data_IF_194035004249
#
_entry.id   IF_194035004249
#
_cell.length_a   1.000
_cell.length_b   1.000
_cell.length_c   1.000
_cell.angle_alpha   90.00
_cell.angle_beta   90.00
_cell.angle_gamma   90.00
#
_symmetry.space_group_name_H-M   'P 1'
#
loop_
_entity.id
_entity.type
_entity.pdbx_description
1 polymer ?
#
# COMPACT_ATOMS: atom_id res chain seq x y z
N UNK A 1 -19.13 -18.52 -7.23
CA UNK A 1 -19.10 -19.62 -6.11
C UNK A 1 -18.13 -20.50 -4.81
N UNK A 2 -16.58 -20.62 -5.35
CA UNK A 2 -15.82 -21.21 -4.75
C UNK A 2 -15.93 -20.04 -2.89
N UNK A 3 -16.04 -18.70 -3.55
CA UNK A 3 -15.39 -17.78 -2.51
C UNK A 3 -16.28 -17.65 -1.95
N UNK A 4 -17.75 -18.13 -2.41
CA UNK A 4 -18.92 -18.20 -1.56
C UNK A 4 -19.08 -19.39 -0.11
N UNK A 5 -18.42 -20.40 -0.64
CA UNK A 5 -17.82 -21.71 0.14
C UNK A 5 -17.12 -21.29 1.58
N UNK A 6 -15.94 -20.58 0.69
CA UNK A 6 -14.83 -20.35 1.77
C UNK A 6 -16.01 -19.22 2.70
N UNK A 7 -16.37 -18.48 2.44
CA UNK A 7 -16.70 -17.02 3.13
C UNK A 7 -17.84 -17.92 4.09
N UNK A 8 -18.55 -18.51 3.68
CA UNK A 8 -19.49 -18.98 4.53
C UNK A 8 -19.04 -20.19 5.70
N UNK A 9 -17.77 -21.13 5.46
CA UNK A 9 -17.69 -21.93 6.24
C UNK A 9 -16.36 -20.93 7.16
N UNK A 10 -15.83 -19.72 6.74
CA UNK A 10 -15.35 -19.11 7.49
C UNK A 10 -16.12 -17.81 8.66
N UNK A 11 -17.32 -17.32 8.12
CA UNK A 11 -18.35 -16.86 8.86
C UNK A 11 -18.35 -17.85 9.87
N UNK A 12 -19.01 -19.26 10.14
CA UNK A 12 -18.85 -20.51 10.93
C UNK A 12 -18.03 -20.06 11.48
N UNK A 13 -16.71 -20.33 11.12
CA UNK A 13 -15.52 -20.78 12.22
C UNK A 13 -14.85 -19.58 12.74
N UNK A 14 -15.31 -18.47 12.26
CA UNK A 14 -14.93 -17.51 12.93
C UNK A 14 -15.77 -16.85 14.11
N UNK A 15 -16.92 -16.79 14.17
CA UNK A 15 -18.14 -17.00 14.69
C UNK A 15 -18.52 -15.31 14.78
N UNK A 16 -18.41 -14.70 16.60
CA UNK A 16 -18.31 -13.24 16.57
C UNK A 16 -17.52 -13.08 16.17
N UNK A 17 -15.92 -13.24 15.98
CA UNK A 17 -15.12 -12.72 15.21
C UNK A 17 -15.07 -12.32 13.69
N UNK A 18 -15.75 -12.91 13.00
CA UNK A 18 -15.96 -12.82 11.32
C UNK A 18 -16.53 -11.29 11.67
N UNK A 19 -16.81 -10.50 12.57
CA UNK A 19 -17.12 -9.00 12.40
C UNK A 19 -15.67 -7.82 12.06
N UNK A 20 -14.75 -8.91 12.38
CA UNK A 20 -13.05 -7.86 12.25
C UNK A 20 -12.60 -8.48 11.07
N UNK A 21 -13.47 -9.03 10.39
CA UNK A 21 -13.02 -9.33 8.97
C UNK A 21 -13.52 -8.68 8.03
N UNK A 22 -12.53 -7.68 7.75
CA UNK A 22 -13.49 -6.40 6.37
C UNK A 22 -12.79 -7.26 5.03
N UNK A 23 -13.30 -6.82 3.79
CA UNK A 23 -12.80 -7.24 2.78
C UNK A 23 -11.64 -7.55 2.35
N UNK A 24 -10.74 -6.45 2.77
CA UNK A 24 -9.15 -6.95 2.38
C UNK A 24 -8.87 -8.08 3.23
N UNK A 25 -9.34 -8.79 4.35
CA UNK A 25 -9.36 -9.79 4.62
C UNK A 25 -9.76 -10.87 4.06
N UNK A 26 -10.92 -10.79 3.84
CA UNK A 26 -12.01 -11.70 3.10
C UNK A 26 -11.19 -12.32 2.17
N UNK A 27 -10.98 -11.17 1.13
CA UNK A 27 -10.25 -11.44 -0.94
C UNK A 27 -8.99 -12.44 0.02
N UNK A 28 -7.76 -11.83 0.83
CA UNK A 28 -6.94 -12.66 1.14
C UNK A 28 -7.11 -14.36 1.78
N UNK A 29 -8.03 -14.56 3.02
CA UNK A 29 -8.69 -15.67 2.85
C UNK A 29 -9.11 -16.72 1.48
N UNK A 30 -10.10 -15.87 0.87
CA UNK A 30 -10.43 -16.79 -0.59
C UNK A 30 -9.14 -17.56 -1.34
N UNK A 31 -7.97 -15.98 -1.82
CA UNK A 31 -6.52 -16.39 -2.09
C UNK A 31 -5.99 -16.79 -1.88
N UNK A 32 -5.72 -17.23 -0.65
CA UNK A 32 -5.14 -18.67 0.32
C UNK A 32 -5.46 -19.45 0.59
N UNK A 33 -7.20 -20.01 0.25
CA UNK A 33 -7.87 -20.96 0.43
C UNK A 33 -7.38 -21.71 -0.90
N UNK A 34 -7.44 -21.13 -2.16
CA UNK A 34 -7.54 -21.45 -3.32
C UNK A 34 -6.27 -21.86 -3.57
N UNK A 35 -5.33 -21.49 -3.25
CA UNK A 35 -3.85 -21.55 -3.15
C UNK A 35 -3.84 -22.89 -2.31
N UNK A 36 -4.09 -23.00 -1.41
CA UNK A 36 -3.85 -24.33 -0.37
C UNK A 36 -4.70 -25.42 -0.88
N UNK A 37 -5.89 -25.27 -1.33
CA UNK A 37 -6.76 -26.27 -2.21
C UNK A 37 -6.61 -26.92 -3.36
N UNK A 38 -5.34 -26.04 -4.04
CA UNK A 38 -5.22 -26.15 -5.40
C UNK A 38 -6.74 -25.98 -6.19
N UNK A 39 -7.00 -24.82 -6.05
CA UNK A 39 -8.41 -24.41 -6.57
C UNK A 39 -7.82 -23.46 -7.89
N UNK A 40 -8.03 -23.76 -9.37
CA UNK A 40 -7.66 -22.65 -10.00
C UNK A 40 -8.54 -21.49 -10.33
N UNK A 41 -8.15 -20.37 -9.27
CA UNK A 41 -8.83 -19.00 -9.25
C UNK A 41 -7.59 -18.10 -9.59
N UNK A 42 -8.03 -16.73 -10.50
CA UNK A 42 -7.54 -15.87 -10.85
C UNK A 42 -7.16 -15.27 -9.60
N UNK A 43 -5.65 -14.85 -9.42
CA UNK A 43 -4.94 -14.25 -8.34
C UNK A 43 -3.69 -13.50 -8.73
N UNK A 44 -3.47 -12.56 -7.74
CA UNK A 44 -1.94 -11.86 -7.66
C UNK A 44 -1.68 -10.68 -6.49
N UNK A 45 -0.39 -10.64 -6.62
CA UNK A 45 -0.10 -9.78 -5.63
C UNK A 45 0.03 -8.13 -5.45
N UNK A 46 -1.10 -7.46 -4.76
CA UNK A 46 -1.54 -6.38 -4.97
C UNK A 46 -1.24 -5.42 -3.56
N UNK A 47 -1.54 -4.48 -3.48
CA UNK A 47 -1.27 -3.46 -2.47
C UNK A 47 -1.32 -3.39 -1.13
N UNK A 48 -2.07 -4.39 -1.10
CA UNK A 48 -2.37 -5.30 0.47
C UNK A 48 -1.99 -6.32 0.74
N UNK A 49 -1.59 -7.14 -0.17
CA UNK A 49 -0.80 -8.64 -0.38
C UNK A 49 -1.99 -9.39 -1.44
N UNK A 50 -1.86 -10.37 -1.38
CA UNK A 50 -2.88 -11.61 -2.43
C UNK A 50 -4.19 -10.94 -2.51
N UNK A 51 -4.31 -10.92 -3.61
CA UNK A 51 -5.21 -10.58 -3.86
C UNK A 51 -6.48 -11.30 -5.07
N UNK A 52 -7.70 -11.61 -4.98
CA UNK A 52 -8.34 -12.28 -5.88
C UNK A 52 -9.79 -11.84 -6.62
N UNK A 53 -9.86 -11.34 -7.72
CA UNK A 53 -10.57 -9.74 -8.08
C UNK A 53 -11.93 -10.49 -7.92
N UNK A 54 -11.99 -12.08 -8.30
CA UNK A 54 -13.47 -12.33 -8.55
C UNK A 54 -14.49 -13.16 -7.04
N UNK A 55 -12.96 -12.98 -5.67
CA UNK A 55 -13.26 -12.83 -4.28
C UNK A 55 -14.10 -11.40 -4.16
N UNK A 56 -13.35 -10.77 -4.54
CA UNK A 56 -13.67 -8.99 -4.04
C UNK A 56 -15.08 -8.27 -4.92
N UNK A 57 -15.37 -9.12 -6.25
CA UNK A 57 -16.43 -8.93 -6.51
C UNK A 57 -17.74 -9.99 -6.14
N UNK A 58 -17.97 -11.33 -5.72
CA UNK A 58 -18.89 -11.63 -4.54
C UNK A 58 -18.60 -11.01 -3.17
N UNK A 59 -17.98 -10.59 -2.95
CA UNK A 59 -18.06 -9.57 -1.46
C UNK A 59 -18.83 -8.29 -1.73
N UNK A 60 -18.59 -8.19 -3.10
CA UNK A 60 -19.13 -6.63 -3.17
C UNK A 60 -21.08 -6.65 -3.49
N UNK A 61 -20.92 -8.10 -4.32
CA UNK A 61 -22.49 -8.33 -4.56
C UNK A 61 -23.23 -9.10 -2.76
N UNK A 62 -22.31 -9.95 -1.99
CA UNK A 62 -23.42 -10.51 -0.51
C UNK A 62 -22.97 -9.79 -0.03
N UNK A 63 -22.16 -8.67 0.56
CA UNK A 63 -21.71 -7.85 1.60
C UNK A 63 -22.39 -6.67 1.69
N UNK A 64 -22.84 -6.13 0.24
CA UNK A 64 -22.98 -4.62 -0.33
C UNK A 64 -22.06 -3.64 -0.17
N UNK A 65 -22.41 -2.29 -0.58
CA UNK A 65 -21.58 -1.07 -1.11
C UNK A 65 -20.62 -0.64 -0.03
N UNK A 66 -21.18 -0.50 1.14
CA UNK A 66 -20.31 0.42 2.39
C UNK A 66 -19.83 -0.92 3.40
N UNK A 67 -18.85 -0.43 4.16
CA UNK A 67 -18.57 -1.12 5.30
C UNK A 67 -18.33 -3.12 5.70
N UNK A 68 -18.35 -3.42 4.42
CA UNK A 68 -18.01 -4.88 4.53
C UNK A 68 -17.85 -5.63 5.89
N UNK A 69 -18.26 -6.30 6.28
CA UNK A 69 -17.02 -7.53 7.07
C UNK A 69 -17.96 -8.98 7.28
N UNK A 70 -17.20 -10.03 7.31
CA UNK A 70 -17.72 -11.46 6.70
C UNK A 70 -19.23 -11.60 7.77
N UNK A 71 -19.15 -10.77 8.52
CA UNK A 71 -20.28 -11.01 10.11
C UNK A 71 -21.94 -10.57 9.15
N UNK A 72 -21.69 -9.91 8.04
CA UNK A 72 -22.42 -9.52 7.02
C UNK A 72 -22.67 -10.19 5.64
N UNK A 73 -21.61 -10.78 5.40
CA UNK A 73 -21.69 -12.04 4.20
C UNK A 73 -23.28 -12.76 4.30
N UNK A 74 -23.74 -12.32 3.50
CA UNK A 74 -25.12 -13.45 3.01
C UNK A 74 -25.14 -13.91 1.71
N UNK A 75 -25.04 -14.78 0.71
CA UNK A 75 -25.59 -15.32 -0.22
C UNK A 75 -26.92 -15.88 -0.05
N UNK A 76 -27.33 -15.95 -1.06
CA UNK A 76 -28.97 -16.54 -1.65
C UNK A 76 -29.18 -17.89 -1.46
N UNK A 77 -29.66 -18.46 -0.34
CA UNK A 77 -29.88 -19.90 -0.22
C UNK A 77 -29.48 -20.90 -1.62
N UNK A 78 -30.06 -20.39 -2.65
CA UNK A 78 -30.05 -21.13 -3.87
C UNK A 78 -28.62 -21.42 -4.62
N UNK A 79 -27.57 -20.23 -4.34
CA UNK A 79 -26.63 -20.02 -4.69
C UNK A 79 -25.58 -20.77 -3.58
N UNK A 80 -25.74 -20.48 -2.38
CA UNK A 80 -25.04 -21.54 -1.25
C UNK A 80 -25.29 -22.71 -1.50
N UNK A 81 -26.43 -23.39 -1.79
CA UNK A 81 -26.56 -24.68 -1.87
C UNK A 81 -26.15 -25.38 -2.99
N UNK A 82 -26.46 -24.59 -4.01
CA UNK A 82 -25.61 -25.14 -5.66
C UNK A 82 -24.15 -24.93 -5.25
N UNK A 83 -23.50 -23.32 -4.56
CA UNK A 83 -21.91 -23.80 -4.52
C UNK A 83 -21.43 -24.88 -3.50
N UNK A 84 -21.91 -25.39 -2.51
CA UNK A 84 -21.45 -26.62 -1.36
C UNK A 84 -21.98 -27.95 -2.73
N UNK A 85 -23.29 -28.23 -3.14
CA UNK A 85 -23.06 -29.23 -4.11
C UNK A 85 -21.60 -29.42 -5.15
N UNK A 86 -21.25 -28.14 -5.94
CA UNK A 86 -20.37 -28.04 -6.63
C UNK A 86 -19.02 -28.28 -6.21
N UNK A 87 -18.99 -27.83 -4.92
CA UNK A 87 -17.55 -27.90 -4.72
C UNK A 87 -17.72 -29.09 -3.35
N UNK A 88 -18.28 -29.83 -3.11
CA UNK A 88 -18.65 -31.17 -2.27
C UNK A 88 -17.42 -31.72 -1.50
N UNK A 89 -16.61 -32.45 -2.67
CA UNK A 89 -15.12 -32.51 -2.40
C UNK A 89 -14.01 -32.04 -1.68
N UNK A 90 -14.40 -30.86 -2.18
CA UNK A 90 -13.35 -29.55 -1.59
C UNK A 90 -13.64 -29.16 -0.45
N UNK A 91 -14.84 -29.65 0.35
CA UNK A 91 -15.48 -28.66 1.37
C UNK A 91 -14.35 -29.12 2.88
N UNK A 92 -13.93 -30.25 2.89
CA UNK A 92 -13.66 -30.70 4.18
C UNK A 92 -11.91 -30.27 3.91
N UNK A 93 -11.60 -29.66 3.15
CA UNK A 93 -10.16 -29.09 3.40
C UNK A 93 -10.41 -27.80 3.17
N UNK A 94 -10.99 -27.22 2.84
CA UNK A 94 -12.13 -25.70 2.58
C UNK A 94 -12.18 -25.75 4.56
N UNK A 95 -12.58 -26.06 4.91
CA UNK A 95 -13.05 -26.01 6.34
C UNK A 95 -11.62 -26.08 7.11
N UNK A 96 -10.82 -27.12 6.99
CA UNK A 96 -9.52 -27.54 7.75
C UNK A 96 -8.31 -26.41 7.48
N UNK A 97 -8.70 -26.04 6.32
CA UNK A 97 -7.65 -24.95 6.30
C UNK A 97 -8.03 -23.09 7.12
N UNK A 98 -9.21 -23.33 6.99
CA UNK A 98 -9.98 -21.97 7.36
C UNK A 98 -9.89 -21.91 8.75
N UNK A 99 -9.96 -23.18 9.50
CA UNK A 99 -9.46 -23.18 11.20
C UNK A 99 -8.33 -23.09 11.08
N UNK A 100 -7.41 -24.25 10.26
CA UNK A 100 -5.98 -23.38 10.39
C UNK A 100 -5.53 -21.78 10.49
N UNK A 101 -6.02 -21.35 9.54
CA UNK A 101 -6.08 -20.00 9.63
C UNK A 101 -6.42 -18.89 11.02
N UNK A 102 -7.46 -19.45 11.20
CA UNK A 102 -8.10 -18.68 12.34
C UNK A 102 -7.45 -19.53 13.53
N UNK A 103 -6.47 -20.29 13.61
CA UNK A 103 -6.04 -20.57 14.76
C UNK A 103 -4.65 -20.01 15.47
N UNK A 104 -4.04 -19.35 13.60
CA UNK A 104 -2.29 -18.81 13.39
C UNK A 104 -2.93 -17.27 14.04
N UNK A 105 -4.54 -16.68 14.36
CA UNK A 105 -5.01 -15.27 15.07
C UNK A 105 -4.52 -14.40 13.98
N UNK A 106 -3.88 -14.20 13.20
CA UNK A 106 -3.58 -12.67 12.85
C UNK A 106 -4.62 -12.59 11.62
N UNK A 107 -5.64 -12.77 11.68
CA UNK A 107 -6.97 -12.27 10.40
C UNK A 107 -7.81 -11.53 11.29
N UNK A 108 -7.44 -11.36 12.61
CA UNK A 108 -8.03 -10.89 14.33
C UNK A 108 -7.56 -9.90 15.14
N UNK A 109 -6.33 -10.02 14.30
CA UNK A 109 -5.44 -8.66 14.90
C UNK A 109 -5.48 -7.31 14.54
N UNK A 110 -4.82 -6.52 14.83
CA UNK A 110 -4.78 -5.11 14.57
C UNK A 110 -4.67 -4.81 13.10
N UNK A 111 -4.52 -3.94 12.35
CA UNK A 111 -3.98 -3.76 10.90
C UNK A 111 -2.56 -4.10 10.58
N UNK A 112 -1.68 -3.44 11.41
CA UNK A 112 -0.21 -3.06 11.38
C UNK A 112 0.52 -4.79 11.26
N UNK A 113 -0.04 -5.69 12.51
CA UNK A 113 -0.19 -6.59 12.82
C UNK A 113 -0.30 -7.67 11.76
N UNK A 114 -1.23 -7.34 11.08
CA UNK A 114 -1.86 -8.35 9.64
C UNK A 114 -1.37 -8.46 8.67
N UNK A 115 -0.77 -7.10 8.08
CA UNK A 115 -0.34 -6.38 7.15
C UNK A 115 1.55 -6.94 6.95
N UNK A 116 2.08 -6.91 8.58
CA UNK A 116 3.53 -7.14 8.25
C UNK A 116 3.63 -8.88 8.72
N UNK A 117 2.51 -9.52 8.97
CA UNK A 117 2.26 -11.31 8.47
C UNK A 117 2.18 -11.48 7.28
N UNK A 118 1.45 -10.84 6.67
CA UNK A 118 1.13 -10.81 5.11
C UNK A 118 2.15 -10.92 4.08
N UNK A 119 3.00 -9.53 4.73
CA UNK A 119 4.23 -9.39 4.29
C UNK A 119 5.38 -9.51 4.31
N UNK A 120 5.93 -10.37 5.44
CA UNK A 120 6.68 -11.29 6.24
C UNK A 120 6.66 -12.60 5.82
N UNK A 121 5.60 -13.43 5.74
CA UNK A 121 5.84 -14.66 6.01
C UNK A 121 5.07 -15.30 4.73
N UNK A 122 3.65 -14.11 3.83
CA UNK A 122 2.96 -14.74 2.44
C UNK A 122 3.70 -14.37 1.65
N UNK A 123 4.57 -12.90 1.17
CA UNK A 123 5.10 -12.67 -0.21
C UNK A 123 6.02 -13.35 -0.56
N UNK A 124 5.91 -12.75 -1.98
CA UNK A 124 6.76 -13.94 -2.13
C UNK A 124 8.11 -13.29 -2.36
N UNK A 125 9.37 -14.23 -1.92
CA UNK A 125 10.78 -14.27 -1.89
C UNK A 125 11.00 -12.32 -2.64
N UNK A 126 11.02 -12.36 -3.70
CA UNK A 126 11.59 -11.55 -4.47
C UNK A 126 10.99 -10.55 -4.47
N UNK A 127 9.92 -10.44 -3.82
CA UNK A 127 9.38 -8.66 -3.86
C UNK A 127 8.56 -8.70 -1.71
N UNK A 128 9.50 -9.29 -1.56
CA UNK A 128 9.46 -9.19 0.05
C UNK A 128 9.70 -8.20 0.79
N UNK A 129 10.93 -8.06 0.55
CA UNK A 129 11.52 -6.24 0.91
C UNK A 129 11.21 -5.34 0.26
N UNK A 130 10.46 -5.51 -0.93
CA UNK A 130 9.42 -3.89 -1.46
C UNK A 130 7.99 -3.87 -0.38
N UNK A 131 7.43 -4.92 -0.38
CA UNK A 131 6.27 -4.91 0.74
C UNK A 131 6.44 -4.13 1.99
N UNK A 132 7.71 -5.08 2.69
CA UNK A 132 7.88 -4.23 4.30
C UNK A 132 8.59 -2.85 3.82
N UNK A 133 9.63 -2.71 2.99
CA UNK A 133 10.10 -1.29 2.99
C UNK A 133 8.56 -0.07 2.74
N UNK A 134 7.54 -0.93 1.86
CA UNK A 134 6.54 0.12 1.58
C UNK A 134 5.63 0.17 3.53
N UNK A 135 5.37 -0.43 3.68
CA UNK A 135 4.63 -0.27 5.08
C UNK A 135 5.61 0.88 6.44
N UNK A 136 7.13 0.21 6.23
CA UNK A 136 7.84 1.09 7.02
C UNK A 136 7.58 2.50 6.60
N UNK A 137 7.80 2.87 5.24
CA UNK A 137 7.52 4.23 4.94
C UNK A 137 5.64 4.83 4.88
N UNK A 138 4.81 3.88 4.71
CA UNK A 138 3.33 4.35 4.59
C UNK A 138 3.24 4.95 6.17
N UNK A 139 3.80 3.91 7.71
CA UNK A 139 3.80 3.98 8.63
C UNK A 139 4.56 5.45 9.22
N UNK A 140 5.83 5.57 8.32
CA UNK A 140 6.48 6.98 8.48
C UNK A 140 6.08 8.32 8.30
N UNK A 141 5.47 8.26 7.13
CA UNK A 141 4.62 9.67 6.39
C UNK A 141 3.47 9.71 7.33
N UNK A 142 2.51 8.62 8.09
CA UNK A 142 1.53 8.98 8.94
C UNK A 142 2.17 9.04 10.32
N UNK A 143 2.90 9.35 10.79
CA UNK A 143 3.98 10.06 11.45
C UNK A 143 4.47 11.31 11.58
N UNK A 144 4.66 11.27 10.33
CA UNK A 144 5.13 12.25 10.17
C UNK A 144 4.29 13.73 10.06
N UNK A 145 2.48 12.93 9.38
CA UNK A 145 1.31 14.08 10.26
C UNK A 145 1.52 14.33 11.62
N UNK A 146 1.38 13.30 12.18
CA UNK A 146 0.99 13.38 13.63
C UNK A 146 2.03 14.29 14.19
N UNK A 147 3.83 14.08 14.44
CA UNK A 147 4.96 14.68 15.00
C UNK A 147 4.69 16.45 14.42
N UNK A 148 4.19 16.75 13.26
CA UNK A 148 4.04 17.97 13.02
C UNK A 148 2.90 18.73 13.28
N UNK A 149 1.79 17.87 13.94
CA UNK A 149 0.46 18.16 14.64
C UNK A 149 0.91 19.11 15.96
N UNK A 150 1.93 18.63 16.53
CA UNK A 150 1.72 18.67 17.92
C UNK A 150 2.87 20.11 18.42
N UNK A 151 3.06 21.24 19.30
CA UNK A 151 3.60 22.43 19.05
C UNK A 151 4.57 22.10 19.79
N UNK A 152 4.74 21.24 20.82
CA UNK A 152 5.91 20.67 22.08
C UNK A 152 6.92 19.63 21.68
N UNK A 153 6.93 19.01 20.56
CA UNK A 153 7.82 18.09 20.22
C UNK A 153 8.93 18.32 19.70
N UNK A 154 8.91 19.28 18.66
CA UNK A 154 9.62 19.76 17.42
C UNK A 154 10.95 19.73 17.29
N UNK A 155 12.03 19.85 18.49
CA UNK A 155 13.23 20.04 18.27
C UNK A 155 14.07 18.62 18.15
N UNK A 156 13.71 17.67 18.95
CA UNK A 156 14.11 16.78 19.06
C UNK A 156 14.09 15.60 18.42
N UNK A 157 12.74 14.76 17.99
CA UNK A 157 11.90 14.49 17.28
C UNK A 157 12.44 14.25 15.74
N UNK A 158 12.68 15.45 15.19
CA UNK A 158 13.22 15.71 14.01
C UNK A 158 14.43 15.86 13.53
N UNK A 159 14.94 15.31 14.68
CA UNK A 159 17.02 15.43 14.18
C UNK A 159 16.70 13.60 14.14
N UNK A 160 16.01 12.63 14.85
CA UNK A 160 15.61 11.47 14.74
C UNK A 160 14.64 11.06 13.33
N UNK A 161 13.90 12.59 12.64
CA UNK A 161 13.34 12.16 11.13
C UNK A 161 13.89 12.13 10.08
N UNK A 162 14.80 12.94 10.11
CA UNK A 162 15.77 13.01 9.14
C UNK A 162 16.66 11.77 8.22
N UNK A 163 17.15 11.41 9.11
CA UNK A 163 18.36 10.17 8.71
C UNK A 163 17.17 8.97 8.60
N UNK A 164 15.58 9.02 9.49
CA UNK A 164 15.22 7.90 8.58
C UNK A 164 14.59 7.90 7.67
N UNK A 165 14.32 9.00 7.14
CA UNK A 165 13.64 9.75 5.94
C UNK A 165 14.79 9.06 4.62
N UNK A 166 16.10 9.48 4.83
CA UNK A 166 16.86 9.45 3.87
C UNK A 166 17.24 7.70 3.71
N UNK A 167 17.53 6.97 4.83
CA UNK A 167 17.62 5.52 4.46
C UNK A 167 16.13 4.60 4.07
N UNK A 168 14.90 5.41 4.19
CA UNK A 168 13.92 4.79 3.81
C UNK A 168 13.87 5.19 2.17
N UNK A 169 13.73 6.09 2.24
CA UNK A 169 13.82 6.65 0.43
C UNK A 169 15.11 5.63 -0.21
N UNK A 170 16.30 5.52 0.24
CA UNK A 170 17.69 4.94 0.07
C UNK A 170 16.97 3.66 -0.41
N UNK A 171 16.39 2.56 0.55
CA UNK A 171 15.94 1.61 0.58
C UNK A 171 15.03 1.29 -0.62
N UNK A 172 13.97 2.05 -0.77
CA UNK A 172 13.03 1.98 -1.65
C UNK A 172 13.21 1.84 -3.12
N UNK A 173 14.53 3.07 -3.22
CA UNK A 173 14.53 2.88 -4.47
C UNK A 173 15.47 1.62 -5.34
N UNK A 174 15.91 1.06 -3.93
CA UNK A 174 16.86 -0.49 -4.05
C UNK A 174 16.26 -1.22 -4.38
N UNK A 175 14.54 -1.36 -4.03
CA UNK A 175 13.58 -2.02 -3.99
C UNK A 175 13.00 -2.32 -5.03
N UNK A 176 12.48 -1.01 -6.09
CA UNK A 176 11.68 -0.98 -6.87
C UNK A 176 11.68 -0.85 -8.42
N UNK A 177 13.10 -1.98 -9.18
CA UNK A 177 13.37 -2.67 -9.76
C UNK A 177 12.95 -3.15 -10.87
N UNK A 178 11.59 -3.46 -10.29
CA UNK A 178 10.70 -4.55 -10.77
C UNK A 178 9.18 -3.90 -11.54
N UNK A 179 9.20 -2.52 -11.23
CA UNK A 179 8.84 -1.29 -12.13
C UNK A 179 9.39 -1.20 -13.22
N UNK A 180 8.59 -1.17 -14.64
CA UNK A 180 9.41 -1.30 -15.87
C UNK A 180 9.11 -0.06 -16.39
N UNK A 181 7.95 0.48 -16.17
CA UNK A 181 7.24 1.95 -16.62
C UNK A 181 8.23 2.63 -16.68
N UNK A 182 8.28 3.54 -17.25
CA UNK A 182 9.65 5.23 -17.05
C UNK A 182 8.50 6.30 -16.24
N UNK A 183 6.85 6.51 -16.68
CA UNK A 183 6.52 7.52 -16.75
C UNK A 183 5.74 7.12 -14.77
N UNK A 184 5.42 5.74 -14.37
CA UNK A 184 5.58 5.39 -13.38
C UNK A 184 7.05 5.62 -12.49
N UNK A 185 7.83 5.41 -12.54
CA UNK A 185 9.14 5.64 -12.08
C UNK A 185 9.17 7.07 -11.89
N UNK A 186 9.21 8.16 -12.85
CA UNK A 186 8.98 9.24 -12.89
C UNK A 186 8.10 10.14 -11.76
N UNK A 187 7.02 9.63 -11.46
CA UNK A 187 5.78 10.07 -10.51
C UNK A 187 6.32 9.44 -9.33
N UNK A 188 7.14 8.06 -9.02
CA UNK A 188 7.66 8.09 -7.84
C UNK A 188 8.63 8.75 -7.13
N UNK A 189 10.07 9.03 -8.25
CA UNK A 189 10.99 10.25 -8.11
C UNK A 189 10.50 11.02 -7.96
N UNK A 190 9.33 11.97 -8.50
CA UNK A 190 9.13 13.52 -8.53
C UNK A 190 8.38 13.61 -6.99
N UNK A 191 7.89 12.39 -6.40
CA UNK A 191 7.19 12.48 -5.84
C UNK A 191 7.88 12.24 -4.11
N UNK A 192 9.20 11.70 -4.67
CA UNK A 192 10.52 11.70 -3.19
C UNK A 192 11.13 12.70 -3.39
N UNK A 193 11.24 13.51 -4.69
CA UNK A 193 11.75 14.67 -4.10
C UNK A 193 11.06 15.80 -3.33
N UNK A 194 10.00 15.76 -3.69
CA UNK A 194 9.17 16.49 -3.38
C UNK A 194 8.98 16.40 -1.29
N UNK A 195 9.31 15.20 -0.73
CA UNK A 195 9.73 14.56 0.44
C UNK A 195 10.31 15.40 1.04
N UNK A 196 11.78 14.44 0.16
CA UNK A 196 12.80 15.21 0.48
C UNK A 196 13.20 16.84 0.20
N UNK A 197 12.66 17.57 -0.57
CA UNK A 197 12.71 18.81 -0.32
C UNK A 197 11.83 19.53 0.63
N UNK A 198 10.94 19.19 1.19
CA UNK A 198 9.97 19.00 2.28
C UNK A 198 10.79 19.06 3.66
N UNK A 199 11.24 18.06 3.73
CA UNK A 199 12.09 17.65 4.84
C UNK A 199 13.26 18.50 5.12
N UNK A 200 14.10 18.55 3.96
CA UNK A 200 14.87 20.17 4.01
C UNK A 200 14.93 21.21 4.72
N UNK A 201 13.33 21.62 4.11
CA UNK A 201 13.09 22.62 4.47
C UNK A 201 12.63 22.88 6.15
N UNK A 202 11.94 22.15 6.18
CA UNK A 202 12.09 21.82 7.79
C UNK A 202 12.91 21.82 8.89
N UNK A 203 13.98 21.03 8.17
CA UNK A 203 15.03 21.21 9.04
C UNK A 203 15.76 22.27 9.43
N UNK A 204 15.84 23.32 8.11
CA UNK A 204 16.22 24.84 8.17
C UNK A 204 15.42 25.98 8.80
N UNK A 205 14.24 25.58 9.59
CA UNK A 205 13.55 26.63 9.60
C UNK A 205 13.05 26.30 11.42
N UNK A 206 12.40 26.79 12.16
CA UNK A 206 11.76 26.56 13.04
C UNK A 206 10.35 26.88 12.56
N UNK A 207 9.95 25.82 12.01
CA UNK A 207 8.47 26.00 11.26
C UNK A 207 7.51 26.03 11.86
N UNK A 208 6.75 26.77 12.50
CA UNK A 208 5.45 26.62 13.14
C UNK A 208 4.44 25.91 11.57
N UNK A 209 3.76 24.24 11.95
CA UNK A 209 2.58 23.97 11.36
C UNK A 209 1.68 24.64 11.53
N UNK A 210 1.19 25.26 10.49
CA UNK A 210 -0.42 26.00 11.05
C UNK A 210 -1.37 24.45 10.22
N UNK A 211 -2.81 25.15 10.39
CA UNK A 211 -3.90 23.98 9.63
C UNK A 211 -3.66 23.67 8.14
N UNK A 212 -2.71 24.36 7.17
CA UNK A 212 -3.17 24.65 6.34
C UNK A 212 -1.43 23.62 5.71
N UNK A 213 -1.08 23.40 6.30
CA UNK A 213 0.66 22.89 5.89
C UNK A 213 0.24 21.64 6.76
N UNK A 214 -0.59 21.19 7.79
CA UNK A 214 -1.33 20.08 8.08
C UNK A 214 -2.29 19.66 7.14
N UNK A 215 -3.22 19.69 6.52
CA UNK A 215 -3.53 19.61 5.65
C UNK A 215 -3.32 19.24 3.87
N UNK A 216 -1.81 20.00 3.97
CA UNK A 216 -1.04 19.67 2.97
C UNK A 216 -0.29 18.11 2.85
N UNK A 217 0.18 18.24 4.34
CA UNK A 217 0.95 16.82 4.65
C UNK A 217 -0.45 15.75 4.14
N UNK A 218 -1.52 15.79 4.72
CA UNK A 218 -2.51 14.72 4.65
C UNK A 218 -3.10 14.17 3.50
N UNK A 219 -2.74 15.51 2.38
CA UNK A 219 -2.78 15.34 0.73
C UNK A 219 -1.67 14.70 0.08
N UNK A 220 -0.62 14.57 0.59
CA UNK A 220 0.50 14.20 0.56
C UNK A 220 0.60 12.58 0.80
N UNK A 221 0.02 12.51 2.35
CA UNK A 221 -0.15 10.98 2.82
C UNK A 221 -1.42 10.37 1.81
N UNK A 222 -2.25 11.28 1.37
CA UNK A 222 -3.65 10.36 0.59
C UNK A 222 -2.93 10.08 -1.02
N UNK A 223 -1.96 10.76 -1.23
CA UNK A 223 -1.66 10.80 -2.56
C UNK A 223 -0.76 9.38 -2.58
N UNK A 224 -0.07 8.98 -2.04
CA UNK A 224 1.28 8.06 -1.56
C UNK A 224 0.20 6.90 -1.40
N UNK A 225 -0.42 6.72 -0.08
CA UNK A 225 -1.35 5.55 -0.06
C UNK A 225 -2.74 5.83 1.00
N UNK A 226 -4.17 6.04 0.21
CA UNK A 226 -4.79 6.03 0.68
C UNK A 226 -5.57 5.19 1.73
N UNK A 227 -5.59 5.05 3.05
CA UNK A 227 -6.22 4.06 4.02
C UNK A 227 -7.36 4.47 4.06
N UNK A 228 -8.10 4.11 2.90
CA UNK A 228 -9.98 4.28 2.56
C UNK A 228 -10.14 2.88 2.74
N UNK A 229 -11.28 3.16 3.26
CA UNK A 229 -11.35 1.39 3.54
C UNK A 229 -12.27 0.29 2.12
N UNK A 230 -11.60 0.75 1.04
CA UNK A 230 -11.76 0.47 -0.19
C UNK A 230 -10.99 0.12 -1.03
N UNK A 231 -11.10 -1.18 -1.62
CA UNK A 231 -9.93 -1.91 -1.97
C UNK A 231 -9.14 -1.43 -3.37
N UNK A 232 -10.14 -0.42 -3.89
CA UNK A 232 -9.17 0.07 -5.18
C UNK A 232 -9.57 1.82 -5.15
N UNK A 233 -8.41 2.00 -4.40
CA UNK A 233 -7.65 3.38 -4.65
C UNK A 233 -6.80 3.71 -5.65
N UNK A 234 -6.90 5.04 -6.47
CA UNK A 234 -5.67 5.14 -7.37
C UNK A 234 -4.94 6.20 -6.51
N UNK A 235 -3.34 5.40 -6.12
CA UNK A 235 -2.66 6.23 -5.16
C UNK A 235 -1.36 5.52 -5.94
N UNK A 236 -0.53 6.32 -5.57
CA UNK A 236 1.05 5.92 -6.31
C UNK A 236 1.27 4.67 -5.94
N UNK A 237 1.30 3.68 -4.47
CA UNK A 237 0.81 2.70 -3.97
C UNK A 237 0.88 1.55 -5.06
N UNK A 238 -0.41 1.94 -5.61
CA UNK A 238 -1.04 1.18 -6.65
C UNK A 238 -0.13 0.51 -7.62
N UNK A 239 0.79 2.24 -8.15
CA UNK A 239 0.80 2.00 -9.50
C UNK A 239 2.55 1.06 -9.14
N UNK A 240 3.17 1.20 -7.86
CA UNK A 240 4.38 0.33 -7.82
C UNK A 240 4.02 -0.89 -7.54
N UNK A 241 3.26 -1.80 -7.24
CA UNK A 241 2.92 -2.69 -6.84
C UNK A 241 3.21 -4.06 -7.90
N UNK A 242 3.71 -5.03 -7.58
CA UNK A 242 3.95 -6.03 -8.93
C UNK A 242 2.50 -7.10 -9.32
N UNK A 243 1.47 -6.29 -9.34
CA UNK A 243 0.17 -7.13 -9.35
C UNK A 243 0.46 -7.66 -11.17
N UNK A 244 1.02 -6.59 -11.92
CA UNK A 244 0.48 -7.48 -13.39
C UNK A 244 1.88 -8.56 -13.63
N UNK A 245 3.04 -8.70 -13.21
CA UNK A 245 3.84 -9.66 -13.30
C UNK A 245 3.44 -11.22 -12.10
N UNK A 246 2.68 -10.51 -11.10
CA UNK A 246 2.34 -11.92 -10.48
C UNK A 246 1.15 -12.19 -10.14
N UNK A 247 -0.20 -11.83 -11.20
CA UNK A 247 -0.79 -12.09 -11.88
C UNK A 247 -1.18 -13.93 -12.47
N UNK A 248 -1.95 -15.06 -11.71
CA UNK A 248 -1.72 -15.89 -12.27
C UNK A 248 -3.58 -16.59 -12.21
N UNK A 249 -3.93 -18.11 -12.83
CA UNK A 249 -4.98 -18.29 -13.48
C UNK A 249 -5.96 -18.25 -14.15
N UNK A 250 -7.03 -18.68 -14.32
CA UNK A 250 -7.95 -18.75 -15.72
C UNK A 250 -8.27 -17.49 -16.38
N UNK A 251 -8.33 -16.43 -15.68
CA UNK A 251 -8.40 -15.15 -16.35
C UNK A 251 -7.62 -13.95 -15.74
N UNK A 252 -6.11 -14.49 -15.67
CA UNK A 252 -5.07 -13.62 -15.58
C UNK A 252 -5.23 -12.31 -16.80
N UNK A 253 -4.99 -12.77 -18.02
CA UNK A 253 -4.96 -11.96 -19.29
C UNK A 253 -5.99 -11.01 -18.85
N UNK A 254 -6.85 -11.46 -18.79
CA UNK A 254 -8.36 -10.37 -19.28
C UNK A 254 -7.87 -9.30 -17.73
N UNK A 255 -8.30 -9.91 -16.56
CA UNK A 255 -7.15 -8.99 -15.33
C UNK A 255 -6.36 -8.35 -15.46
N UNK A 256 -5.08 -8.89 -16.40
CA UNK A 256 -4.02 -7.84 -16.73
C UNK A 256 -4.44 -6.79 -17.49
N UNK A 257 -5.09 -7.02 -18.59
CA UNK A 257 -5.46 -5.80 -19.48
C UNK A 257 -6.49 -4.87 -18.75
N UNK A 258 -7.14 -5.16 -17.73
CA UNK A 258 -8.66 -4.56 -17.04
C UNK A 258 -7.10 -3.51 -16.49
N UNK A 259 -6.73 -3.89 -15.21
CA UNK A 259 -5.67 -3.51 -14.78
C UNK A 259 -4.58 -2.27 -15.38
N UNK A 260 -3.79 -2.89 -16.41
CA UNK A 260 -3.42 -1.60 -17.35
C UNK A 260 -4.07 -0.40 -17.64
N UNK A 261 -5.30 -0.70 -17.67
CA UNK A 261 -5.91 0.33 -18.45
C UNK A 261 -6.57 1.21 -17.58
N UNK A 262 -6.58 0.72 -16.19
CA UNK A 262 -6.73 1.50 -14.91
C UNK A 262 -5.50 2.12 -14.77
N UNK A 263 -4.22 1.32 -14.06
CA UNK A 263 -2.68 2.01 -14.66
C UNK A 263 -3.07 3.48 -15.21
N UNK A 264 -3.04 3.20 -16.74
CA UNK A 264 -3.27 4.57 -17.66
C UNK A 264 -3.99 6.05 -16.81
N UNK A 265 -5.02 5.41 -16.29
CA UNK A 265 -5.94 6.43 -15.81
C UNK A 265 -5.60 6.94 -14.68
N UNK A 266 -4.69 6.41 -13.80
CA UNK A 266 -4.73 6.87 -12.42
C UNK A 266 -3.54 7.26 -12.78
N UNK A 267 -2.50 6.79 -13.47
CA UNK A 267 -1.13 7.99 -13.87
C UNK A 267 -1.27 9.46 -14.10
N UNK A 268 -1.98 9.31 -15.34
CA UNK A 268 -2.87 10.77 -15.49
C UNK A 268 -3.60 11.30 -14.57
N UNK A 269 -4.20 11.09 -13.42
CA UNK A 269 -4.52 11.51 -12.81
C UNK A 269 -3.27 11.98 -11.30
N UNK A 270 -2.97 10.94 -10.85
CA UNK A 270 -1.94 11.34 -10.02
C UNK A 270 -0.31 12.18 -10.32
N UNK A 271 -0.46 12.23 -12.10
CA UNK A 271 0.28 13.67 -12.26
C UNK A 271 -0.40 14.75 -12.07
N UNK A 272 -1.35 14.74 -12.15
CA UNK A 272 -1.76 16.26 -12.10
C UNK A 272 -2.18 16.29 -10.68
N UNK A 273 -2.30 15.37 -9.69
CA UNK A 273 -2.23 15.36 -8.31
C UNK A 273 -0.57 15.98 -7.57
N UNK A 274 -0.20 15.55 -8.12
CA UNK A 274 1.42 15.68 -7.72
C UNK A 274 2.24 17.49 -8.34
N UNK A 275 1.19 17.73 -9.43
CA UNK A 275 1.94 18.99 -10.27
C UNK A 275 1.13 19.81 -8.98
N UNK A 276 -0.05 19.66 -8.11
CA UNK A 276 -1.06 20.72 -7.45
C UNK A 276 -0.12 20.77 -6.11
N UNK A 277 0.68 19.34 -5.33
CA UNK A 277 0.41 19.50 -4.36
C UNK A 277 1.94 20.49 -4.26
N UNK A 278 3.07 19.94 -5.53
CA UNK A 278 4.02 21.06 -6.00
C UNK A 278 3.57 22.89 -5.87
N UNK A 279 2.88 22.64 -6.02
CA UNK A 279 1.68 24.44 -6.09
C UNK A 279 1.30 24.85 -5.49
N UNK A 280 1.00 23.89 -4.55
CA UNK A 280 0.74 23.92 -2.70
C UNK A 280 1.71 24.34 -2.24
N UNK A 281 2.79 23.66 -1.85
CA UNK A 281 3.89 23.61 -0.92
C UNK A 281 5.07 25.11 -1.35
N UNK A 282 4.92 25.36 -2.79
CA UNK A 282 5.70 26.34 -2.97
C UNK A 282 4.64 27.58 -2.47
N UNK A 283 3.20 27.81 -2.33
CA UNK A 283 2.64 28.54 -1.46
C UNK A 283 2.71 28.78 -0.31
N UNK A 284 2.80 28.04 0.42
CA UNK A 284 3.11 27.55 1.67
C UNK A 284 4.49 27.38 2.52
N UNK A 285 5.29 28.02 1.28
CA UNK A 285 7.22 28.37 1.70
C UNK A 285 7.31 26.88 2.53
N UNK A 286 6.96 25.80 1.72
CA UNK A 286 7.51 24.34 1.95
C UNK A 286 8.77 23.64 1.34
N UNK A 287 9.20 24.75 0.29
CA UNK A 287 10.26 24.38 -0.59
C UNK A 287 11.43 25.02 0.02
N UNK A 288 12.56 24.44 0.14
CA UNK A 288 13.73 24.91 0.44
C UNK A 288 14.11 26.03 -1.30
N UNK A 289 15.30 26.87 -0.28
CA UNK A 289 15.45 27.62 -1.38
C UNK A 289 16.50 27.12 -1.96
N UNK A 290 17.50 27.93 -2.98
CA UNK A 290 18.82 27.85 -3.64
C UNK A 290 19.68 27.28 -2.65
N UNK A 291 19.92 28.54 -1.57
CA UNK A 291 21.01 28.48 -0.48
C UNK A 291 21.19 27.43 0.57
N UNK A 292 19.61 27.10 1.08
CA UNK A 292 19.41 25.95 1.27
C UNK A 292 20.13 24.82 1.10
N UNK A 293 19.46 24.55 -0.37
CA UNK A 293 19.86 23.29 -1.48
C UNK A 293 21.40 23.17 -1.70
N UNK A 294 22.10 24.17 -1.56
CA UNK A 294 23.62 24.30 -1.76
C UNK A 294 24.62 24.43 -0.79
N UNK A 295 23.70 24.23 0.50
CA UNK A 295 24.18 24.26 1.60
C UNK A 295 24.44 22.88 1.91
N UNK A 296 23.07 22.11 2.01
CA UNK A 296 22.86 20.52 1.84
C UNK A 296 24.38 19.79 0.85
N UNK A 297 24.04 19.94 -0.22
CA UNK A 297 25.15 19.60 -1.15
C UNK A 297 26.70 19.94 -0.23
N UNK A 298 27.15 20.99 0.08
CA UNK A 298 27.90 20.98 0.55
C UNK A 298 28.14 19.88 2.02
N UNK A 299 27.43 19.66 2.61
CA UNK A 299 27.33 18.82 4.00
C UNK A 299 27.57 17.50 3.44
N UNK A 300 26.94 17.47 2.21
CA UNK A 300 26.91 15.85 1.68
C UNK A 300 28.40 15.74 1.12
N UNK A 301 29.00 16.46 0.18
CA UNK A 301 30.38 16.25 -0.26
C UNK A 301 30.69 16.23 0.85
N UNK A 302 30.99 17.38 2.23
CA UNK A 302 32.24 17.08 3.00
C UNK A 302 31.95 15.31 3.56
N UNK A 303 30.60 15.12 3.70
CA UNK A 303 30.41 13.94 4.54
C UNK A 303 31.17 12.91 3.61
N UNK A 304 31.07 12.75 2.56
CA UNK A 304 31.49 11.93 1.56
C UNK A 304 32.40 11.85 0.83
N UNK A 305 33.59 12.39 0.97
CA UNK A 305 34.32 12.59 -0.11
C UNK A 305 34.94 11.98 -1.20
N UNK A 306 34.80 10.71 -0.77
CA UNK A 306 34.62 9.81 -1.89
C UNK A 306 34.20 9.47 -3.15
N UNK A 307 32.85 10.52 -3.42
CA UNK A 307 32.00 10.35 -4.31
C UNK A 307 32.11 11.43 -5.11
N UNK A 308 31.50 11.52 -6.47
CA UNK A 308 31.70 12.52 -7.01
C UNK A 308 31.22 13.76 -6.55
N UNK A 309 31.38 15.05 -6.93
CA UNK A 309 30.37 15.93 -5.90
C UNK A 309 29.22 15.81 -6.68
N UNK A 310 27.90 16.46 -5.69
CA UNK A 310 26.95 16.06 -6.56
C UNK A 310 27.22 17.33 -7.17
N UNK A 311 27.84 18.54 -6.67
CA UNK A 311 27.37 19.72 -7.60
C UNK A 311 28.04 19.59 -8.90
N UNK A 312 28.63 18.63 -9.75
CA UNK A 312 29.16 18.18 -10.58
C UNK A 312 28.42 17.11 -11.30
N UNK A 313 27.82 16.88 -10.81
CA UNK A 313 26.30 15.44 -10.98
C UNK A 313 25.43 16.70 -11.84
N UNK A 314 24.78 17.81 -10.68
CA UNK A 314 23.63 18.67 -10.61
C UNK A 314 23.80 19.75 -11.71
N UNK A 315 25.51 20.22 -11.90
CA UNK A 315 25.87 21.07 -13.16
C UNK A 315 25.73 21.02 -14.64
N UNK A 316 24.61 19.78 -14.93
CA UNK A 316 24.26 19.66 -16.10
C UNK A 316 23.69 19.74 -16.90
N UNK A 317 22.25 20.36 -15.76
CA UNK A 317 20.73 21.01 -16.13
C UNK A 317 20.72 22.55 -16.41
#
# INVERSE_FOLDING_TARGET
>A
MFSVVVLNSAKVTFGASAKYLGATRMVKLVALVAENTGHDLTRGWYKYGYYAPNAHDVIREFAGKDHYNLSIFEAPKEILDLSYETFRAKIPHIEAYVDKIKDLGFFVTEWGDFLNWVYRDLAPEKYKNFYLTHVEFGNFLGQFEHYLGEPTVWGWQFKEFGPKLENLVTRYHNQIGHVDDGAILGLFYDFMDLLEMIELRIENKEYNVGPKELSFLEDLNKFYNQRVGQLFVDDLWMLLVPYRQTLTGPLAETERQKYSNRVKKAEASLKLSLSNLIQTAKKLDLLPSIVELEVKIKKMDEKFPTRKPLREVYSLF
#
